data_IF_528971032171
#
_entry.id   IF_528971032171
#
_cell.length_a   1.000
_cell.length_b   1.000
_cell.length_c   1.000
_cell.angle_alpha   90.00
_cell.angle_beta   90.00
_cell.angle_gamma   90.00
#
_symmetry.space_group_name_H-M   'P 1'
#
loop_
_entity.id
_entity.type
_entity.pdbx_description
1 polymer ?
#
# COMPACT_ATOMS: atom_id res chain seq x y z
N UNK A 1 60.35 -30.24 6.28
CA UNK A 1 60.66 -29.33 6.52
C UNK A 1 59.28 -28.12 6.38
N UNK A 2 59.37 -27.81 7.72
CA UNK A 2 57.95 -26.32 7.84
C UNK A 2 56.85 -25.68 7.76
N UNK A 3 55.58 -26.34 8.29
CA UNK A 3 54.49 -25.39 8.39
C UNK A 3 54.09 -23.98 8.05
N UNK A 4 53.51 -23.55 7.56
CA UNK A 4 53.16 -22.26 8.02
C UNK A 4 51.68 -22.35 7.65
N UNK A 5 50.84 -22.46 8.62
CA UNK A 5 49.19 -22.42 8.77
C UNK A 5 48.93 -20.90 8.36
N UNK A 6 47.94 -20.66 7.54
CA UNK A 6 47.09 -19.45 7.17
C UNK A 6 45.44 -19.39 7.47
N UNK A 7 45.46 -18.95 8.45
CA UNK A 7 43.90 -18.62 9.00
C UNK A 7 43.09 -18.06 7.76
N UNK A 8 42.11 -18.15 7.48
CA UNK A 8 40.85 -17.66 6.33
C UNK A 8 39.73 -17.46 7.71
N UNK A 9 39.83 -15.84 7.65
CA UNK A 9 39.14 -14.87 9.05
C UNK A 9 38.08 -14.70 7.88
N UNK A 10 36.58 -15.81 8.14
CA UNK A 10 35.34 -15.59 7.67
C UNK A 10 34.97 -14.14 7.83
N UNK A 11 35.28 -12.59 7.20
CA UNK A 11 34.00 -11.99 7.57
C UNK A 11 32.91 -12.50 7.17
N UNK A 12 32.00 -12.64 8.32
CA UNK A 12 30.37 -12.92 8.33
C UNK A 12 29.46 -10.84 8.03
N UNK A 13 29.65 -11.11 6.66
CA UNK A 13 28.46 -9.52 6.96
C UNK A 13 27.42 -10.12 7.23
N UNK A 14 27.09 -8.99 8.43
CA UNK A 14 25.92 -8.82 9.47
C UNK A 14 24.93 -8.48 8.23
N UNK A 15 24.05 -8.91 7.49
CA UNK A 15 23.08 -8.80 6.79
C UNK A 15 21.33 -8.11 8.00
N UNK A 16 21.86 -6.67 8.90
CA UNK A 16 20.77 -6.28 9.97
C UNK A 16 19.34 -6.41 9.25
N UNK A 17 18.69 -7.47 9.53
CA UNK A 17 16.86 -7.28 9.15
C UNK A 17 16.66 -6.31 9.92
N UNK A 18 15.62 -6.09 9.32
CA UNK A 18 14.91 -4.90 9.43
C UNK A 18 13.49 -5.13 10.58
N UNK A 19 13.92 -6.73 11.33
CA UNK A 19 12.93 -6.85 11.98
C UNK A 19 13.27 -7.40 13.93
N UNK A 20 14.49 -6.36 13.80
CA UNK A 20 14.91 -5.70 15.41
C UNK A 20 13.92 -5.26 15.91
N UNK A 21 12.82 -5.35 16.51
CA UNK A 21 11.95 -4.84 17.52
C UNK A 21 11.57 -5.49 18.64
N UNK A 22 12.06 -5.44 19.34
CA UNK A 22 11.80 -5.42 20.95
C UNK A 22 11.16 -4.80 21.28
N UNK A 23 10.10 -5.08 22.04
CA UNK A 23 8.89 -4.31 22.16
C UNK A 23 9.72 -3.39 23.89
N UNK A 24 9.97 -2.18 23.23
CA UNK A 24 10.61 -1.62 24.42
C UNK A 24 9.01 -0.62 25.66
N UNK A 25 8.81 -1.05 26.82
CA UNK A 25 8.28 -0.55 27.29
C UNK A 25 7.73 0.73 27.50
N UNK A 26 6.64 1.37 27.82
CA UNK A 26 6.45 2.91 27.40
C UNK A 26 7.20 4.05 27.51
N UNK A 27 8.31 4.39 26.68
CA UNK A 27 8.80 5.45 26.78
C UNK A 27 8.21 6.88 26.03
N UNK A 28 7.98 8.08 26.59
CA UNK A 28 7.48 9.59 26.44
C UNK A 28 7.68 9.28 24.70
N UNK A 29 6.96 9.56 24.06
CA UNK A 29 6.30 9.64 22.86
C UNK A 29 7.46 11.40 21.76
N UNK A 30 8.82 10.85 21.74
CA UNK A 30 9.23 11.87 20.48
C UNK A 30 10.03 10.64 19.35
N UNK A 31 8.57 10.52 18.71
CA UNK A 31 8.83 9.43 17.69
C UNK A 31 8.66 10.47 16.56
N UNK A 32 9.83 10.22 15.84
CA UNK A 32 9.34 11.26 14.48
C UNK A 32 8.47 11.95 13.82
N UNK A 33 8.09 13.28 14.32
CA UNK A 33 7.04 13.68 14.15
C UNK A 33 6.96 14.28 12.37
N UNK A 34 5.82 13.73 11.48
CA UNK A 34 5.73 14.67 9.75
C UNK A 34 6.36 16.02 10.32
N UNK A 35 7.21 16.36 8.97
CA UNK A 35 7.30 17.99 9.15
C UNK A 35 6.12 19.15 9.21
N UNK A 36 5.92 20.16 9.86
CA UNK A 36 4.97 21.06 10.44
C UNK A 36 4.00 20.71 8.79
N UNK A 37 4.52 21.38 7.74
CA UNK A 37 3.39 21.23 6.90
C UNK A 37 2.52 20.00 6.49
N UNK A 38 2.69 18.56 7.07
CA UNK A 38 2.79 17.80 6.57
C UNK A 38 1.56 17.42 7.72
N UNK A 39 1.31 17.91 8.90
CA UNK A 39 0.46 17.86 10.10
C UNK A 39 -0.66 18.51 10.11
N UNK A 40 -0.21 20.05 9.28
CA UNK A 40 -1.63 20.58 9.24
C UNK A 40 -2.51 20.46 8.46
N UNK A 41 -2.56 19.37 7.08
CA UNK A 41 -3.41 19.12 6.14
C UNK A 41 -3.68 17.89 6.36
N UNK A 42 -3.57 16.89 7.24
CA UNK A 42 -4.07 15.50 8.03
C UNK A 42 -5.52 15.56 9.10
N UNK A 43 -6.74 15.37 8.83
CA UNK A 43 -7.59 15.23 10.11
C UNK A 43 -7.03 14.13 10.96
N UNK A 44 -6.99 14.19 12.24
CA UNK A 44 -6.62 13.11 13.45
C UNK A 44 -6.79 11.72 12.91
N UNK A 45 -8.34 11.49 12.01
CA UNK A 45 -8.82 10.47 11.58
C UNK A 45 -7.78 9.49 10.51
N UNK A 46 -7.26 10.70 9.36
CA UNK A 46 -6.91 10.54 8.07
C UNK A 46 -5.52 9.76 8.77
N UNK A 47 -4.82 10.06 9.98
CA UNK A 47 -3.70 9.13 10.75
C UNK A 47 -4.07 7.77 10.68
N UNK A 48 -5.02 7.33 11.05
CA UNK A 48 -5.40 5.82 10.94
C UNK A 48 -4.78 5.35 9.94
N UNK A 49 -4.86 5.55 8.83
CA UNK A 49 -4.79 4.60 7.68
C UNK A 49 -2.87 4.96 7.52
N UNK A 50 -2.35 5.42 7.95
CA UNK A 50 -0.92 5.49 7.76
C UNK A 50 -0.12 4.89 8.33
N UNK A 51 0.86 3.91 7.79
CA UNK A 51 1.72 2.70 8.35
C UNK A 51 2.93 3.10 9.13
N UNK A 52 4.03 2.62 9.76
CA UNK A 52 4.54 3.59 10.72
C UNK A 52 5.49 3.33 9.79
N UNK A 53 6.68 4.50 10.02
CA UNK A 53 7.62 4.83 9.03
C UNK A 53 8.92 5.38 10.40
N UNK A 54 9.90 5.08 9.48
CA UNK A 54 10.72 5.80 10.94
C UNK A 54 11.17 7.15 10.22
N UNK A 55 11.39 7.22 8.33
CA UNK A 55 11.83 8.18 7.54
C UNK A 55 11.16 8.88 7.19
N UNK A 56 10.20 10.14 7.23
CA UNK A 56 8.88 10.74 6.31
C UNK A 56 10.17 11.04 5.01
N UNK A 57 11.14 11.15 4.77
CA UNK A 57 11.99 11.67 3.73
C UNK A 57 10.78 11.15 2.32
N UNK A 58 10.63 9.60 2.42
CA UNK A 58 10.25 9.28 0.86
C UNK A 58 8.39 9.10 1.33
N UNK A 59 8.34 9.58 2.11
CA UNK A 59 6.62 9.58 2.17
C UNK A 59 6.14 11.02 1.75
N UNK A 60 5.07 11.39 0.75
CA UNK A 60 4.48 12.28 0.09
C UNK A 60 3.07 12.47 -0.02
N UNK A 61 3.11 13.50 0.02
CA UNK A 61 0.86 13.67 0.17
C UNK A 61 1.01 14.26 -0.64
N UNK A 62 -0.67 13.57 -1.80
CA UNK A 62 -1.06 13.97 -2.49
C UNK A 62 -2.42 14.76 -2.05
N UNK A 63 -2.18 16.50 -1.94
CA UNK A 63 -3.77 16.85 -1.68
C UNK A 63 -4.49 16.67 -2.57
N UNK A 64 -4.67 17.09 -3.58
CA UNK A 64 -6.01 16.82 -4.70
C UNK A 64 -7.08 15.58 -4.60
N UNK A 65 -6.22 14.38 -4.26
CA UNK A 65 -6.76 13.13 -4.36
C UNK A 65 -6.76 12.88 -3.10
N UNK A 66 -6.34 13.45 -1.85
CA UNK A 66 -6.42 12.95 -0.56
C UNK A 66 -6.04 11.33 -0.56
N UNK A 67 -4.71 11.03 -0.71
CA UNK A 67 -3.74 10.01 -0.13
C UNK A 67 -2.41 10.04 -0.27
N UNK A 68 -1.94 9.32 1.12
CA UNK A 68 -0.15 9.47 1.12
C UNK A 68 0.56 8.35 0.74
N UNK A 69 1.60 8.34 0.45
CA UNK A 69 2.33 7.36 -0.08
C UNK A 69 3.71 7.55 0.20
N UNK A 70 4.27 5.84 0.28
CA UNK A 70 5.79 6.36 0.97
C UNK A 70 6.54 5.75 -0.75
N UNK A 71 7.61 6.24 -1.59
CA UNK A 71 7.68 6.12 -2.45
C UNK A 71 9.16 5.50 -2.20
N UNK A 72 9.42 4.44 -3.24
CA UNK A 72 10.90 3.62 -2.97
C UNK A 72 11.43 4.34 -4.29
N UNK A 73 12.79 4.43 -4.08
CA UNK A 73 13.50 5.28 -5.30
C UNK A 73 14.32 3.95 -5.76
N UNK A 74 14.42 2.77 -5.24
CA UNK A 74 14.90 1.82 -5.75
C UNK A 74 14.12 1.04 -7.16
N UNK A 75 12.83 1.20 -7.03
CA UNK A 75 11.69 0.32 -7.48
C UNK A 75 10.94 0.92 -8.01
N UNK A 76 11.26 2.68 -8.47
CA UNK A 76 10.34 3.97 -9.13
C UNK A 76 8.72 3.56 -8.86
N UNK A 77 8.15 2.92 -8.38
CA UNK A 77 6.70 3.08 -6.93
C UNK A 77 6.61 3.48 -5.96
N UNK A 78 5.53 3.57 -5.26
CA UNK A 78 4.90 3.46 -4.04
C UNK A 78 5.12 2.06 -3.23
N UNK A 79 5.67 2.14 -2.13
CA UNK A 79 5.69 1.16 -1.15
C UNK A 79 4.60 0.94 -0.84
N UNK A 80 3.60 1.32 -0.30
CA UNK A 80 2.72 2.03 -0.08
C UNK A 80 2.13 2.79 -0.62
N UNK A 81 0.26 2.88 -0.51
CA UNK A 81 -0.76 4.08 -0.82
C UNK A 81 -1.56 3.73 0.22
N UNK A 82 -1.75 4.92 1.38
CA UNK A 82 -2.95 5.04 2.52
C UNK A 82 -4.24 6.17 2.03
N UNK A 83 -4.98 5.81 2.37
CA UNK A 83 -6.28 7.13 2.05
C UNK A 83 -7.63 6.28 2.21
N UNK A 84 -8.85 7.07 2.86
CA UNK A 84 -9.80 7.10 3.29
C UNK A 84 -10.83 6.94 2.04
N UNK A 85 -11.42 5.71 2.31
CA UNK A 85 -12.89 6.29 1.23
C UNK A 85 -14.16 5.56 1.90
N UNK A 86 -15.07 6.96 1.27
CA UNK A 86 -16.04 7.36 2.02
C UNK A 86 -17.31 6.78 1.37
N UNK A 87 -18.45 6.71 1.77
CA UNK A 87 -19.99 6.75 0.99
C UNK A 87 -20.03 7.81 0.42
N UNK A 88 -19.57 9.09 0.90
CA UNK A 88 -19.93 10.45 0.19
C UNK A 88 -19.32 10.17 -0.75
N UNK A 89 -18.04 9.77 -1.00
CA UNK A 89 -17.11 9.86 -2.69
C UNK A 89 -17.59 8.80 -3.12
N UNK A 90 -18.00 7.45 -2.77
CA UNK A 90 -18.59 6.33 -3.95
C UNK A 90 -19.62 6.77 -4.21
N UNK A 91 -20.82 6.93 -3.62
CA UNK A 91 -22.18 7.77 -4.06
C UNK A 91 -22.23 8.90 -5.18
N UNK A 92 -20.90 9.39 -5.35
CA UNK A 92 -21.00 10.75 -6.03
C UNK A 92 -21.12 10.08 -7.60
N UNK A 93 -21.50 11.27 -8.05
CA UNK A 93 -21.31 10.87 -9.88
C UNK A 93 -20.42 11.21 -10.28
N UNK A 94 -19.59 10.63 -10.41
CA UNK A 94 -17.96 10.74 -10.72
C UNK A 94 -17.46 11.77 -12.15
N UNK A 95 -16.71 11.95 -12.29
CA UNK A 95 -15.89 12.57 -13.74
C UNK A 95 -15.38 11.50 -14.77
N UNK A 96 -15.29 12.38 -16.01
CA UNK A 96 -14.94 10.96 -17.03
C UNK A 96 -13.35 10.92 -16.44
N UNK A 97 -13.18 9.47 -16.82
CA UNK A 97 -12.09 8.80 -16.69
C UNK A 97 -10.81 9.51 -17.36
N UNK A 98 -9.82 10.04 -16.77
CA UNK A 98 -8.42 10.98 -17.80
C UNK A 98 -7.66 10.59 -18.05
N UNK A 99 -7.85 9.10 -17.85
CA UNK A 99 -6.13 8.40 -18.82
C UNK A 99 -5.08 8.67 -19.14
N UNK A 100 -4.61 9.68 -18.11
CA UNK A 100 -3.67 10.61 -18.28
C UNK A 100 -2.43 10.35 -17.32
N UNK A 101 -1.63 8.98 -17.84
CA UNK A 101 -0.66 8.90 -16.76
C UNK A 101 1.11 9.65 -17.27
N UNK A 102 1.27 9.82 -15.89
CA UNK A 102 2.85 10.70 -16.30
C UNK A 102 3.28 10.21 -15.02
N UNK A 103 4.72 10.97 -15.21
CA UNK A 103 5.38 11.15 -13.72
C UNK A 103 4.79 11.93 -12.60
N UNK A 104 5.12 11.40 -11.83
CA UNK A 104 4.85 12.60 -10.37
C UNK A 104 5.19 13.82 -10.38
N UNK A 105 5.29 14.64 -10.64
CA UNK A 105 5.31 15.58 -9.95
C UNK A 105 6.41 16.30 -9.11
N UNK A 106 6.03 15.84 -8.24
CA UNK A 106 6.53 15.97 -7.06
C UNK A 106 8.08 14.71 -6.84
N UNK A 107 7.65 13.75 -7.66
CA UNK A 107 9.15 12.77 -7.10
C UNK A 107 10.09 13.53 -8.45
N UNK A 108 9.59 13.75 -9.57
CA UNK A 108 10.65 14.91 -10.33
C UNK A 108 11.39 16.32 -9.95
N UNK A 109 10.64 16.60 -9.30
CA UNK A 109 11.12 18.20 -8.62
C UNK A 109 11.84 17.52 -7.21
N UNK A 110 11.49 16.44 -6.71
CA UNK A 110 13.24 16.02 -6.20
C UNK A 110 14.14 15.42 -6.60
N UNK A 111 13.96 14.95 -7.77
CA UNK A 111 15.14 14.22 -8.96
C UNK A 111 15.44 12.66 -8.97
N UNK A 112 14.22 12.51 -7.84
CA UNK A 112 14.53 11.11 -7.97
C UNK A 112 14.21 10.37 -9.08
N UNK A 113 14.88 8.81 -9.52
CA UNK A 113 14.59 8.22 -10.53
C UNK A 113 12.85 8.09 -10.48
N UNK A 114 12.39 7.31 -11.55
CA UNK A 114 10.98 7.82 -11.76
C UNK A 114 10.32 7.40 -13.22
N UNK A 115 9.45 6.22 -13.12
CA UNK A 115 9.23 5.59 -14.14
C UNK A 115 8.30 6.51 -14.91
N UNK A 116 8.11 6.43 -16.16
CA UNK A 116 7.45 7.10 -17.21
C UNK A 116 6.37 6.45 -18.53
N UNK A 117 5.70 6.63 -19.21
CA UNK A 117 4.85 6.04 -19.42
C UNK A 117 4.85 4.85 -20.42
N UNK A 118 6.09 5.01 -21.10
CA UNK A 118 6.74 5.12 -22.49
C UNK A 118 7.30 3.39 -21.44
N UNK A 119 7.77 3.21 -20.14
CA UNK A 119 8.51 2.02 -19.27
C UNK A 119 7.29 0.87 -19.84
N UNK A 120 6.02 1.29 -19.37
CA UNK A 120 5.20 -0.42 -19.30
C UNK A 120 5.03 -0.69 -21.22
N UNK A 121 4.87 0.40 -22.38
CA UNK A 121 4.74 -0.24 -23.31
C UNK A 121 5.02 -1.48 -23.49
N UNK A 122 4.49 -2.36 -24.28
CA UNK A 122 5.05 -3.63 -24.46
C UNK A 122 5.56 -4.60 -23.63
N UNK A 123 5.35 -4.23 -22.28
CA UNK A 123 6.30 -4.97 -20.61
C UNK A 123 5.25 -5.75 -20.69
N UNK A 124 4.50 -6.47 -20.79
CA UNK A 124 3.52 -7.40 -20.90
C UNK A 124 2.67 -7.83 -19.46
N UNK A 125 3.04 -5.79 -18.72
CA UNK A 125 2.22 -5.73 -17.79
C UNK A 125 1.70 -4.07 -18.03
N UNK A 126 0.37 -3.93 -17.15
CA UNK A 126 -0.77 -2.87 -16.96
C UNK A 126 -0.29 -2.21 -16.03
N UNK A 127 -0.27 -0.68 -16.53
CA UNK A 127 -0.28 0.40 -15.82
C UNK A 127 -1.54 -0.06 -14.36
N UNK A 128 -1.32 -0.65 -13.36
CA UNK A 128 -1.52 -0.96 -12.09
C UNK A 128 -1.98 -0.14 -10.99
N UNK A 129 -3.19 0.65 -10.69
CA UNK A 129 -3.61 1.68 -9.74
C UNK A 129 -3.51 0.59 -8.59
N UNK A 130 -2.89 1.29 -7.45
CA UNK A 130 -2.86 1.18 -6.29
C UNK A 130 -4.27 1.99 -5.66
N UNK A 131 -4.18 3.15 -5.67
CA UNK A 131 -5.63 4.01 -5.13
C UNK A 131 -6.12 4.13 -7.02
N UNK A 132 -7.52 3.32 -6.63
CA UNK A 132 -7.44 3.01 -7.64
C UNK A 132 -8.91 4.39 -8.56
N UNK A 133 -8.39 4.74 -9.45
CA UNK A 133 -9.73 6.19 -10.36
C UNK A 133 -10.79 6.19 -9.77
N UNK A 134 -11.79 5.28 -9.75
CA UNK A 134 -12.94 5.11 -9.16
C UNK A 134 -13.27 5.28 -8.09
N UNK A 135 -11.60 5.54 -7.17
CA UNK A 135 -11.98 5.83 -5.67
C UNK A 135 -12.03 7.43 -5.84
N UNK A 136 -11.44 8.23 -6.47
CA UNK A 136 -11.24 9.74 -6.73
C UNK A 136 -11.55 9.97 -8.01
N UNK A 137 -12.82 10.27 -8.37
CA UNK A 137 -13.46 11.06 -9.09
C UNK A 137 -14.51 12.13 -9.22
N UNK A 138 -14.27 12.81 -8.26
CA UNK A 138 -15.08 14.06 -7.20
C UNK A 138 -14.90 15.23 -8.82
N UNK A 139 -13.42 15.62 -9.17
CA UNK A 139 -13.42 16.40 -10.15
C UNK A 139 -11.81 15.89 -11.81
N UNK A 140 -11.87 16.35 -12.44
CA UNK A 140 -11.26 16.11 -13.49
C UNK A 140 -9.32 15.92 -12.33
N UNK A 141 -9.12 17.31 -11.61
CA UNK A 141 -7.78 16.97 -10.73
C UNK A 141 -7.64 16.18 -9.96
N UNK A 142 -8.53 15.72 -9.74
CA UNK A 142 -8.46 14.70 -8.40
C UNK A 142 -8.05 13.15 -8.95
N UNK A 143 -9.28 13.05 -10.25
CA UNK A 143 -8.90 11.43 -11.07
C UNK A 143 -7.68 11.76 -11.54
N UNK A 144 -7.17 12.96 -12.15
CA UNK A 144 -5.76 12.70 -13.17
C UNK A 144 -5.02 12.43 -12.28
N UNK A 145 -5.10 12.67 -10.76
CA UNK A 145 -3.47 12.60 -9.62
C UNK A 145 -3.30 11.13 -9.54
N UNK A 146 -4.54 10.37 -9.41
CA UNK A 146 -4.70 9.00 -9.79
C UNK A 146 -3.64 8.13 -10.79
N UNK A 147 -3.53 9.05 -11.89
CA UNK A 147 -2.68 8.41 -12.59
C UNK A 147 -1.60 8.90 -13.27
N UNK A 148 -0.81 9.25 -11.70
CA UNK A 148 1.06 9.81 -11.44
C UNK A 148 1.11 8.16 -11.10
N UNK A 149 2.65 7.91 -12.11
CA UNK A 149 3.01 6.77 -12.07
C UNK A 149 3.52 6.53 -10.27
N UNK A 150 3.72 7.27 -9.27
CA UNK A 150 4.31 6.94 -8.17
C UNK A 150 3.13 6.25 -7.59
N UNK A 151 1.79 5.88 -8.07
CA UNK A 151 0.50 5.21 -7.43
C UNK A 151 0.38 3.80 -9.01
N UNK A 152 1.15 3.77 -9.73
CA UNK A 152 1.22 2.91 -10.53
C UNK A 152 2.25 1.90 -10.43
N UNK A 153 1.74 0.49 -10.49
CA UNK A 153 2.70 -0.40 -10.29
C UNK A 153 2.16 -1.50 -11.35
N UNK A 154 3.77 -2.27 -11.94
CA UNK A 154 3.69 -3.28 -12.82
C UNK A 154 2.90 -4.31 -12.74
N UNK A 155 1.20 -4.51 -13.16
CA UNK A 155 0.26 -6.08 -12.55
C UNK A 155 0.44 -6.58 -14.04
N UNK A 156 -0.14 -7.83 -13.94
CA UNK A 156 -0.75 -8.80 -14.64
C UNK A 156 -1.95 -8.48 -15.54
N UNK A 157 -2.01 -8.59 -16.33
CA UNK A 157 -3.45 -8.18 -16.98
C UNK A 157 -4.33 -9.26 -16.26
N UNK A 158 -4.47 -10.29 -15.83
CA UNK A 158 -4.67 -11.30 -14.80
C UNK A 158 -5.35 -11.00 -13.53
N UNK A 159 -4.20 -10.01 -13.07
CA UNK A 159 -4.49 -9.47 -11.35
C UNK A 159 -5.30 -8.24 -11.86
N UNK A 160 -4.50 -7.12 -12.38
CA UNK A 160 -5.30 -5.95 -12.75
C UNK A 160 -6.91 -5.88 -13.61
N UNK A 161 -7.27 -6.29 -14.41
CA UNK A 161 -8.73 -6.35 -14.93
C UNK A 161 -9.43 -7.24 -14.40
N UNK A 162 -8.83 -8.76 -13.58
CA UNK A 162 -10.20 -9.45 -13.40
C UNK A 162 -10.12 -9.06 -11.55
N UNK A 163 -9.30 -10.44 -11.07
CA UNK A 163 -9.80 -10.32 -9.16
C UNK A 163 -9.06 -9.12 -8.38
N UNK A 164 -8.28 -8.09 -8.90
CA UNK A 164 -7.87 -6.99 -8.41
C UNK A 164 -9.12 -5.82 -8.42
N UNK A 165 -9.80 -5.72 -9.62
CA UNK A 165 -10.94 -4.99 -10.13
C UNK A 165 -11.39 -4.97 -9.16
N UNK A 166 -12.09 -6.80 -9.12
CA UNK A 166 -13.39 -6.96 -7.80
C UNK A 166 -13.23 -6.91 -6.68
N UNK A 167 -12.17 -7.07 -6.20
CA UNK A 167 -11.70 -6.76 -5.00
C UNK A 167 -12.29 -5.18 -4.46
N UNK A 168 -11.50 -3.76 -5.82
CA UNK A 168 -11.42 -2.61 -5.08
C UNK A 168 -13.10 -2.63 -5.80
N UNK A 169 -13.94 -3.22 -6.52
CA UNK A 169 -15.51 -3.04 -6.87
C UNK A 169 -15.80 -3.43 -4.97
N UNK A 170 -15.44 -4.38 -4.71
CA UNK A 170 -16.24 -4.69 -3.13
C UNK A 170 -15.82 -3.91 -2.35
N UNK A 171 -14.69 -3.17 -1.96
CA UNK A 171 -13.77 -1.98 -1.09
C UNK A 171 -14.59 -0.83 -1.77
N UNK A 172 -15.38 -0.91 -2.48
CA UNK A 172 -16.61 0.46 -3.09
C UNK A 172 -17.69 0.33 -2.34
N UNK A 173 -18.38 -0.97 -2.50
CA UNK A 173 -19.47 -1.62 -1.54
C UNK A 173 -19.63 -1.53 0.06
N UNK A 174 -18.27 -1.77 0.74
CA UNK A 174 -18.05 -1.99 2.39
C UNK A 174 -18.14 -0.43 2.46
N UNK A 175 -17.22 1.03 1.53
CA UNK A 175 -17.27 2.06 1.99
C UNK A 175 -18.60 2.46 1.80
N UNK A 176 -19.30 2.02 1.07
CA UNK A 176 -20.86 2.46 0.86
C UNK A 176 -22.13 1.63 2.10
N UNK A 177 -21.51 0.53 2.91
CA UNK A 177 -22.12 -0.23 3.80
C UNK A 177 -21.73 0.46 4.77
N UNK A 178 -20.17 0.81 5.12
CA UNK A 178 -19.95 1.24 6.51
C UNK A 178 -19.25 2.52 6.54
N UNK A 179 -20.10 3.31 5.87
CA UNK A 179 -19.79 4.77 5.67
C UNK A 179 -18.26 5.18 5.13
N UNK A 180 -17.34 5.04 5.95
CA UNK A 180 -15.78 4.69 5.81
C UNK A 180 -15.10 3.64 6.00
N UNK A 181 -13.93 3.58 4.92
CA UNK A 181 -12.96 2.63 5.08
C UNK A 181 -11.60 3.59 4.85
N UNK A 182 -10.21 2.82 5.99
CA UNK A 182 -9.52 3.05 5.87
C UNK A 182 -8.36 2.45 5.44
N UNK A 183 -7.73 2.44 3.90
CA UNK A 183 -7.32 1.56 2.99
C UNK A 183 -5.60 1.83 3.09
N UNK A 184 -4.66 1.21 3.24
CA UNK A 184 -3.90 0.54 2.65
C UNK A 184 -3.04 -0.48 2.06
N UNK A 185 -2.89 -0.44 0.47
CA UNK A 185 -2.05 -0.93 -0.42
C UNK A 185 -1.32 -1.02 -1.12
N UNK A 186 -0.75 -1.72 -1.57
CA UNK A 186 0.95 -1.72 -2.37
C UNK A 186 1.28 -2.89 -2.96
N UNK A 187 2.54 -3.32 -3.64
CA UNK A 187 3.10 -4.06 -4.03
C UNK A 187 4.06 -4.88 -2.35
N UNK A 188 4.01 -6.10 -2.87
CA UNK A 188 5.15 -6.48 -1.74
C UNK A 188 6.91 -6.16 -2.40
N UNK A 189 7.42 -5.22 -1.87
CA UNK A 189 8.82 -5.10 -2.76
C UNK A 189 9.96 -5.95 -1.38
N UNK A 190 10.46 -6.63 -2.57
CA UNK A 190 11.56 -7.31 -1.69
C UNK A 190 13.02 -7.25 -2.79
N UNK A 191 14.26 -7.72 -2.36
CA UNK A 191 15.61 -7.76 -3.09
C UNK A 191 15.54 -8.50 -3.97
N UNK A 192 15.70 -8.20 -5.18
CA UNK A 192 15.99 -9.02 -6.29
C UNK A 192 14.62 -9.14 -7.39
N UNK A 193 14.07 -7.95 -6.80
CA UNK A 193 13.15 -8.12 -8.01
C UNK A 193 13.38 -7.79 -9.09
N UNK A 194 12.57 -8.65 -10.84
CA UNK A 194 12.93 -7.99 -11.98
C UNK A 194 12.61 -6.92 -12.20
N UNK A 195 12.83 -5.98 -13.59
CA UNK A 195 12.47 -4.84 -14.22
C UNK A 195 11.96 -4.87 -14.89
N UNK A 196 11.22 -4.01 -15.37
CA UNK A 196 10.53 -3.69 -16.74
C UNK A 196 11.44 -2.64 -17.03
N UNK A 197 11.64 -2.13 -18.41
CA UNK A 197 12.05 -0.84 -19.57
C UNK A 197 12.16 0.33 -18.31
N UNK A 198 12.83 1.17 -17.87
CA UNK A 198 13.31 2.07 -17.30
C UNK A 198 13.62 1.84 -15.60
N UNK A 199 13.63 0.41 -15.55
CA UNK A 199 13.91 0.35 -13.87
C UNK A 199 12.61 -0.17 -13.14
N UNK A 200 11.69 0.10 -13.35
CA UNK A 200 10.13 -0.35 -12.29
C UNK A 200 10.11 -1.86 -12.07
N UNK A 201 10.93 -1.55 -10.66
CA UNK A 201 10.61 -2.84 -10.13
C UNK A 201 9.08 -3.75 -10.62
N UNK A 202 9.33 -4.76 -10.67
CA UNK A 202 7.90 -6.12 -10.82
C UNK A 202 7.85 -6.38 -9.81
N UNK A 203 6.57 -6.34 -9.04
CA UNK A 203 6.07 -7.15 -7.77
C UNK A 203 5.63 -8.63 -8.20
N UNK A 204 5.81 -9.66 -7.06
CA UNK A 204 5.55 -10.84 -7.06
C UNK A 204 4.24 -10.62 -6.71
N UNK A 205 3.67 -10.27 -5.80
CA UNK A 205 2.33 -9.80 -5.06
C UNK A 205 2.03 -8.72 -4.86
N UNK A 206 0.69 -7.94 -4.49
CA UNK A 206 -0.02 -6.82 -4.27
C UNK A 206 -1.09 -7.49 -2.89
N UNK A 207 -0.95 -6.34 -2.06
CA UNK A 207 -1.57 -6.89 -0.65
C UNK A 207 -2.78 -5.35 -0.74
N UNK A 208 -3.72 -4.89 -0.08
CA UNK A 208 -4.83 -4.64 0.32
C UNK A 208 -5.66 -4.64 1.89
N UNK A 209 -4.93 -3.96 2.44
CA UNK A 209 -5.41 -3.68 4.29
C UNK A 209 -6.55 -2.58 4.19
N UNK A 210 -7.64 -3.35 5.02
CA UNK A 210 -8.65 -2.30 5.66
C UNK A 210 -8.96 -2.48 6.97
N UNK A 211 -9.56 -1.04 7.28
CA UNK A 211 -10.20 -0.82 8.62
C UNK A 211 -11.08 -0.53 8.61
N UNK A 212 -12.00 -0.77 9.79
CA UNK A 212 -12.99 0.32 9.52
C UNK A 212 -13.86 0.17 11.06
N UNK A 213 -14.32 1.22 11.53
CA UNK A 213 -15.07 1.15 12.56
C UNK A 213 -16.65 0.96 12.18
N UNK A 214 -17.36 -0.07 13.13
CA UNK A 214 -18.70 -0.38 12.85
C UNK A 214 -18.97 -1.29 14.71
N UNK A 215 -20.28 -0.77 14.88
CA UNK A 215 -21.25 -1.29 15.79
C UNK A 215 -20.22 -1.14 17.13
N UNK A 216 -19.67 -0.14 17.25
CA UNK A 216 -18.78 0.40 18.43
C UNK A 216 -17.36 -0.38 18.46
N UNK A 217 -16.70 -1.01 17.56
CA UNK A 217 -15.60 -1.69 17.72
C UNK A 217 -14.66 -1.38 15.79
N UNK A 218 -13.51 -1.84 16.29
CA UNK A 218 -12.67 -1.85 15.06
C UNK A 218 -12.75 -3.24 14.37
N UNK A 219 -13.18 -3.50 13.14
CA UNK A 219 -12.53 -4.58 12.39
C UNK A 219 -11.68 -4.14 10.89
N UNK A 220 -10.61 -5.13 11.04
CA UNK A 220 -9.77 -5.46 9.97
C UNK A 220 -9.91 -6.52 9.14
N UNK A 221 -8.93 -6.64 8.09
CA UNK A 221 -9.10 -7.69 7.15
C UNK A 221 -8.03 -7.27 5.94
N UNK A 222 -6.56 -8.06 5.91
CA UNK A 222 -5.90 -8.01 4.75
C UNK A 222 -6.27 -9.17 2.93
N UNK A 223 -5.80 -8.66 2.38
CA UNK A 223 -6.00 -9.76 0.65
C UNK A 223 -3.99 -9.51 0.73
N UNK A 224 -4.12 -10.50 -0.41
CA UNK A 224 -2.55 -11.00 -0.40
C UNK A 224 -2.62 -11.59 -1.81
N UNK A 225 -2.24 -10.77 -2.77
CA UNK A 225 -2.79 -11.00 -4.08
C UNK A 225 -1.54 -11.75 -5.10
N UNK A 226 -0.99 -13.09 -6.02
CA UNK A 226 -0.24 -12.63 -6.82
C UNK A 226 -0.35 -12.26 -7.94
N UNK A 227 1.10 -11.88 -7.96
CA UNK A 227 1.26 -11.06 -10.02
C UNK A 227 1.35 -12.19 -10.93
N UNK A 228 0.21 -12.59 -11.03
CA UNK A 228 0.92 -13.79 -12.09
C UNK A 228 -0.22 -13.72 -13.57
N UNK A 229 0.20 -14.99 -14.66
CA UNK A 229 -0.59 -14.89 -15.99
C UNK A 229 -2.08 -15.60 -15.45
N UNK A 230 -2.13 -16.67 -14.16
CA UNK A 230 -3.52 -17.18 -14.44
C UNK A 230 -3.28 -17.11 -12.53
N UNK A 231 -4.50 -16.34 -12.12
CA UNK A 231 -5.14 -16.60 -11.04
C UNK A 231 -6.22 -17.53 -10.72
N UNK A 232 -6.17 -18.24 -9.84
CA UNK A 232 -7.21 -19.26 -9.41
C UNK A 232 -8.37 -18.80 -7.75
N UNK A 233 -9.28 -19.35 -7.99
CA UNK A 233 -10.16 -18.81 -6.45
C UNK A 233 -10.76 -17.36 -6.97
N UNK A 234 -11.43 -16.85 -5.85
CA UNK A 234 -11.72 -15.59 -5.64
C UNK A 234 -11.39 -14.82 -5.25
N UNK A 235 -10.82 -13.71 -4.98
CA UNK A 235 -10.16 -12.56 -3.66
C UNK A 235 -10.47 -12.87 -2.34
N UNK A 236 -11.67 -13.46 -1.78
CA UNK A 236 -11.95 -13.75 -0.94
C UNK A 236 -11.02 -14.96 -0.17
N UNK A 237 -10.52 -15.96 -1.09
CA UNK A 237 -9.65 -16.95 -0.83
C UNK A 237 -8.41 -16.63 -0.51
N UNK A 238 -7.77 -15.47 -0.56
CA UNK A 238 -6.67 -14.17 -0.40
C UNK A 238 -6.80 -13.87 0.83
N UNK A 239 -8.08 -13.87 1.57
CA UNK A 239 -8.14 -13.02 3.13
C UNK A 239 -7.15 -13.46 3.48
N UNK A 240 -6.79 -12.94 4.70
CA UNK A 240 -5.59 -12.88 5.77
C UNK A 240 -5.67 -12.12 6.77
N UNK A 241 -5.30 -12.63 7.98
CA UNK A 241 -4.84 -11.31 8.92
C UNK A 241 -3.95 -10.45 8.80
N UNK A 242 -4.04 -8.98 9.14
CA UNK A 242 -2.98 -8.09 9.21
C UNK A 242 -1.43 -8.46 9.70
N UNK A 243 -1.68 -9.21 10.68
CA UNK A 243 -0.85 -9.38 11.77
C UNK A 243 0.25 -10.17 10.64
N UNK A 244 -0.35 -11.58 10.05
CA UNK A 244 0.17 -11.92 9.19
C UNK A 244 0.83 -11.49 7.61
N UNK A 245 -0.34 -10.41 7.22
CA UNK A 245 0.13 -9.75 6.12
C UNK A 245 1.87 -8.91 6.19
N UNK A 246 1.86 -8.07 7.89
CA UNK A 246 2.70 -7.39 8.33
C UNK A 246 4.32 -7.92 8.51
N UNK A 247 4.15 -9.25 8.68
CA UNK A 247 4.97 -10.41 8.98
C UNK A 247 5.50 -10.60 7.22
N UNK A 248 5.31 -10.52 5.95
CA UNK A 248 5.41 -10.42 4.76
C UNK A 248 5.99 -9.29 4.43
N UNK A 249 5.13 -7.77 4.51
CA UNK A 249 5.74 -6.43 3.91
C UNK A 249 6.35 -6.04 5.08
N UNK A 250 6.84 -6.12 6.30
CA UNK A 250 7.64 -5.28 7.11
C UNK A 250 7.21 -4.23 7.67
N UNK A 251 5.82 -3.82 7.31
CA UNK A 251 4.89 -2.29 8.11
C UNK A 251 4.67 -2.98 9.20
N UNK A 252 4.15 -1.79 10.21
CA UNK A 252 3.46 -2.04 10.98
C UNK A 252 2.21 -1.41 10.66
N UNK A 253 1.25 -1.55 10.14
CA UNK A 253 0.26 -1.37 9.87
C UNK A 253 -1.18 -0.72 11.02
N UNK A 254 -2.09 0.18 11.04
CA UNK A 254 -2.70 0.77 11.64
C UNK A 254 -2.47 1.08 13.34
N UNK A 255 -1.00 1.32 13.69
CA UNK A 255 -0.16 1.07 14.76
C UNK A 255 -0.73 2.17 15.45
N UNK A 256 -1.70 3.05 15.38
CA UNK A 256 -2.27 4.34 15.82
C UNK A 256 -3.66 3.81 16.64
N UNK A 257 -3.85 3.04 16.98
CA UNK A 257 -5.28 1.94 17.83
C UNK A 257 -4.71 2.02 18.96
N UNK A 258 -4.95 1.78 19.96
CA UNK A 258 -4.56 1.43 21.71
C UNK A 258 -3.84 -0.03 21.55
N UNK A 259 -2.71 -0.46 22.13
CA UNK A 259 -2.35 -1.56 21.79
C UNK A 259 -3.25 -2.86 21.88
N UNK A 260 -4.33 -3.05 22.89
CA UNK A 260 -5.05 -3.90 23.12
C UNK A 260 -6.51 -3.98 21.36
N UNK A 261 -6.35 -2.83 20.97
CA UNK A 261 -7.26 -2.91 20.12
C UNK A 261 -6.71 -3.47 18.77
N UNK A 262 -5.32 -2.97 18.73
CA UNK A 262 -4.59 -3.54 17.61
C UNK A 262 -4.29 -5.00 17.89
N UNK A 263 -3.84 -5.30 18.86
CA UNK A 263 -3.54 -6.82 18.93
C UNK A 263 -4.86 -7.62 18.42
N UNK A 264 -5.63 -7.41 19.04
CA UNK A 264 -7.14 -8.12 18.42
C UNK A 264 -7.34 -7.89 17.23
N UNK A 265 -7.80 -6.65 16.80
CA UNK A 265 -8.24 -6.32 15.36
C UNK A 265 -7.21 -6.89 14.05
N UNK A 266 -5.74 -6.75 14.60
CA UNK A 266 -4.93 -7.42 13.44
C UNK A 266 -4.96 -9.10 13.71
N UNK A 267 -5.15 -10.10 14.49
CA UNK A 267 -4.91 -10.80 14.71
C UNK A 267 -6.09 -12.05 14.38
N UNK A 268 -7.10 -11.39 14.09
CA UNK A 268 -8.58 -11.76 13.91
C UNK A 268 -8.98 -11.74 12.37
N UNK A 269 -9.51 -13.10 11.50
CA UNK A 269 -10.39 -12.23 10.11
C UNK A 269 -11.62 -12.64 10.58
N UNK A 270 -12.43 -11.96 10.99
CA UNK A 270 -13.77 -11.84 10.63
C UNK A 270 -14.69 -12.09 9.67
N UNK A 271 -14.41 -13.28 9.31
CA UNK A 271 -15.31 -13.39 7.64
C UNK A 271 -17.06 -13.18 7.33
N UNK A 272 -17.55 -13.71 8.77
CA UNK A 272 -18.82 -13.33 9.05
C UNK A 272 -19.43 -11.91 8.79
N UNK A 273 -18.58 -11.00 8.94
CA UNK A 273 -18.49 -8.92 9.34
C UNK A 273 -18.37 -9.18 8.07
N UNK A 274 -17.54 -8.95 6.59
CA UNK A 274 -16.97 -9.05 5.69
C UNK A 274 -17.84 -9.55 4.63
N UNK A 275 -18.76 -10.95 4.73
CA UNK A 275 -19.10 -11.20 4.13
C UNK A 275 -20.44 -10.57 3.94
N UNK A 276 -21.18 -10.43 5.32
CA UNK A 276 -22.73 -9.72 5.34
C UNK A 276 -22.80 -8.54 4.30
N UNK A 277 -21.52 -7.76 4.00
CA UNK A 277 -21.24 -6.75 3.00
C UNK A 277 -21.70 -7.08 1.64
N UNK A 278 -21.72 -8.16 0.94
CA UNK A 278 -20.96 -8.32 -0.56
C UNK A 278 -20.90 -9.81 -0.81
N UNK A 279 -21.87 -10.55 -0.76
CA UNK A 279 -21.88 -12.32 -1.51
C UNK A 279 -23.34 -12.35 -1.71
N UNK A 280 -23.79 -12.25 -2.44
CA UNK A 280 -24.87 -12.71 -3.20
C UNK A 280 -24.07 -12.97 -4.89
#
# INVERSE_FOLDING_TARGET
HANRDGEKGSQQDGQLSPNDRTKAGAVSDNRGNPTECDQQTLKQGDRLALPYYKDSTFVLRNVAARYTLCYDTMYQQAAWVAYILTRAEVNRKGTERQNAFCSDPTVVQRGWPTARDRDYTRSGYDRGHLLPSADRDDTPEENRATFYLSNVSPQRPALNRQIWRLLEEQVRKWAKQYDSLYVVTGPVLVSGLPRIKGGVGVPRRYFKALLVWQNGRYHAIAFLLPNQEKISGKFGDYAMSVNDLEKIIGYDLFWRLPDQVEERVESEVDTSFWRAGGTK
#
